data_IF_846576975844
#
_entry.id   IF_846576975844
#
_cell.length_a   1.000
_cell.length_b   1.000
_cell.length_c   1.000
_cell.angle_alpha   90.00
_cell.angle_beta   90.00
_cell.angle_gamma   90.00
#
_symmetry.space_group_name_H-M   'P 1'
#
loop_
_entity.id
_entity.type
_entity.pdbx_description
1 polymer ?
#
# COMPACT_ATOMS: atom_id res chain seq x y z
N UNK A 1 5.64 -12.39 2.28
CA UNK A 1 6.93 -12.30 1.43
C UNK A 1 7.85 -12.40 2.76
N UNK A 2 8.59 -13.56 2.46
CA UNK A 2 10.18 -13.92 3.41
C UNK A 2 11.14 -12.47 3.28
N UNK A 3 11.78 -12.00 3.78
CA UNK A 3 12.29 -11.13 4.12
C UNK A 3 14.31 -11.92 4.77
N UNK A 4 14.86 -11.22 3.70
CA UNK A 4 16.24 -12.06 3.32
C UNK A 4 17.17 -11.70 5.00
N UNK A 5 17.98 -12.64 5.25
CA UNK A 5 19.26 -12.29 6.23
C UNK A 5 19.85 -11.41 5.74
N UNK A 6 20.21 -10.34 7.19
CA UNK A 6 21.19 -9.32 7.53
C UNK A 6 20.66 -7.86 6.69
N UNK A 7 19.25 -7.96 6.55
CA UNK A 7 18.05 -6.77 6.50
C UNK A 7 18.12 -5.80 7.90
N UNK A 8 17.52 -4.99 7.55
CA UNK A 8 17.94 -3.69 8.83
C UNK A 8 16.38 -3.63 9.00
N UNK A 9 15.63 -4.05 9.95
CA UNK A 9 13.95 -4.08 9.74
C UNK A 9 13.37 -2.73 10.07
N UNK A 10 14.23 -1.64 11.00
CA UNK A 10 14.00 -0.49 10.64
C UNK A 10 14.02 0.41 9.67
N UNK A 11 15.26 -0.02 9.03
CA UNK A 11 15.48 0.72 7.37
C UNK A 11 14.66 0.22 6.42
N UNK A 12 14.29 -1.40 6.58
CA UNK A 12 12.71 -1.50 5.81
C UNK A 12 11.13 -0.83 6.03
N UNK A 13 11.43 -0.77 7.70
CA UNK A 13 9.88 0.25 7.81
C UNK A 13 9.70 1.39 7.16
N UNK A 14 11.11 2.23 6.93
CA UNK A 14 11.36 3.81 6.55
C UNK A 14 11.02 3.40 4.84
N UNK A 15 11.73 2.33 3.79
CA UNK A 15 11.67 2.52 2.99
C UNK A 15 10.18 2.13 2.82
N UNK A 16 9.50 1.02 3.10
CA UNK A 16 8.21 1.38 3.06
C UNK A 16 7.35 2.53 2.86
N UNK A 17 7.70 3.12 4.22
CA UNK A 17 6.64 4.04 4.76
C UNK A 17 7.35 5.20 3.61
N UNK A 18 8.05 5.56 3.39
CA UNK A 18 8.70 6.99 2.12
C UNK A 18 8.38 6.15 0.99
N UNK A 19 8.06 4.72 0.16
CA UNK A 19 7.56 4.96 -1.18
C UNK A 19 5.83 4.94 -1.04
N UNK A 20 5.10 4.41 -0.26
CA UNK A 20 3.69 4.18 0.08
C UNK A 20 3.38 5.79 0.12
N UNK A 21 3.65 6.44 1.37
CA UNK A 21 3.22 7.69 1.27
C UNK A 21 3.59 8.68 0.53
N UNK A 22 4.48 8.48 -0.64
CA UNK A 22 4.59 9.18 -2.07
C UNK A 22 3.58 8.84 -3.19
N UNK A 23 2.60 7.90 -2.99
CA UNK A 23 2.14 7.23 -3.81
C UNK A 23 0.69 7.77 -3.34
N UNK A 24 0.04 8.96 -4.62
CA UNK A 24 -1.64 9.23 -4.56
C UNK A 24 -2.26 7.78 -4.20
N UNK A 25 -2.51 6.70 -4.68
CA UNK A 25 -3.13 5.64 -4.51
C UNK A 25 -3.18 5.29 -3.10
N UNK A 26 -2.21 5.05 -2.83
CA UNK A 26 -1.97 4.57 -0.93
C UNK A 26 -2.15 5.67 -0.04
N UNK A 27 -2.52 7.06 -0.82
CA UNK A 27 -3.02 8.47 0.15
C UNK A 27 -4.42 8.09 -0.66
N UNK A 28 -5.25 7.41 -1.15
CA UNK A 28 -6.83 8.07 -1.97
C UNK A 28 -7.54 7.06 -0.59
N UNK A 29 -8.74 7.73 -0.01
CA UNK A 29 -9.17 7.60 0.77
C UNK A 29 -10.69 7.48 -0.33
N UNK A 30 -11.95 6.64 0.05
CA UNK A 30 -13.38 6.26 -0.90
C UNK A 30 -14.49 6.55 -0.01
N UNK A 31 -14.97 7.74 0.05
CA UNK A 31 -15.92 8.65 0.48
C UNK A 31 -17.27 8.56 0.01
N UNK A 32 -17.88 7.79 0.67
CA UNK A 32 -20.00 7.67 0.15
C UNK A 32 -20.09 9.38 0.15
N UNK A 33 -20.96 9.38 -1.16
CA UNK A 33 -21.93 10.34 -1.36
C UNK A 33 -23.17 10.29 -1.59
N UNK A 34 -23.98 11.29 -0.86
CA UNK A 34 -25.46 11.29 -1.12
C UNK A 34 -25.93 11.51 -2.92
N UNK A 35 -25.24 10.71 -3.53
CA UNK A 35 -25.39 10.70 -5.48
C UNK A 35 -25.76 9.62 -5.92
N UNK A 36 -27.34 9.42 -6.66
CA UNK A 36 -27.69 8.09 -7.33
C UNK A 36 -26.47 7.68 -8.07
N UNK A 37 -25.77 8.27 -8.73
CA UNK A 37 -25.04 7.40 -10.12
C UNK A 37 -23.77 7.75 -9.58
N UNK A 38 -23.13 8.46 -8.71
CA UNK A 38 -21.86 8.09 -8.45
C UNK A 38 -21.67 8.34 -7.21
N UNK A 39 -21.70 7.00 -6.18
CA UNK A 39 -21.92 6.91 -4.77
C UNK A 39 -20.52 6.82 -3.94
N UNK A 40 -19.77 7.05 -4.91
CA UNK A 40 -18.01 7.12 -4.28
C UNK A 40 -17.48 8.01 -4.56
N UNK A 41 -16.46 8.98 -3.92
CA UNK A 41 -15.58 9.87 -4.60
C UNK A 41 -14.44 8.94 -4.11
N UNK A 42 -12.98 9.55 -4.77
CA UNK A 42 -11.50 9.28 -4.43
C UNK A 42 -10.91 11.10 -3.88
N UNK A 43 -10.90 10.39 -2.78
CA UNK A 43 -10.03 11.95 -1.68
C UNK A 43 -8.51 11.44 -2.32
N UNK A 44 -7.67 11.96 -2.81
CA UNK A 44 -6.04 12.13 -2.67
C UNK A 44 -5.51 12.96 -1.43
N UNK A 45 -5.32 12.10 -0.12
CA UNK A 45 -5.13 12.71 1.18
C UNK A 45 -3.61 13.68 1.00
N UNK A 46 -2.93 14.30 1.42
CA UNK A 46 -1.87 15.36 1.07
C UNK A 46 -0.92 14.53 1.82
N UNK A 47 0.41 14.54 1.35
CA UNK A 47 1.19 13.29 1.98
C UNK A 47 1.92 14.52 3.45
N UNK A 48 1.62 14.66 3.54
CA UNK A 48 1.39 15.10 5.41
C UNK A 48 0.39 14.82 6.52
N UNK A 49 -0.91 14.39 5.78
CA UNK A 49 -1.60 13.77 6.63
C UNK A 49 -1.11 12.62 7.43
N UNK A 50 -1.69 12.63 8.74
CA UNK A 50 -1.61 11.46 9.72
C UNK A 50 -1.79 10.11 9.10
N UNK A 51 -2.81 9.92 8.41
CA UNK A 51 -3.37 8.84 7.83
C UNK A 51 -2.70 8.41 6.43
N UNK A 52 -1.51 9.28 6.20
CA UNK A 52 -0.87 8.39 5.01
C UNK A 52 -0.27 7.32 5.14
N UNK A 53 0.61 7.37 6.32
CA UNK A 53 1.78 6.88 6.79
C UNK A 53 1.04 5.11 6.79
N UNK A 54 2.02 3.79 6.04
CA UNK A 54 1.40 2.50 6.14
C UNK A 54 0.75 2.29 7.59
N UNK A 55 -0.20 1.34 7.89
CA UNK A 55 -0.19 1.19 9.07
C UNK A 55 0.66 -0.41 9.30
N UNK A 56 1.04 -0.37 10.75
CA UNK A 56 2.08 -1.47 10.98
C UNK A 56 0.88 -2.05 11.79
N UNK A 57 1.53 -3.36 11.93
CA UNK A 57 1.07 -4.60 13.06
C UNK A 57 2.30 -5.57 12.61
N UNK A 58 2.91 -5.89 14.39
CA UNK A 58 4.12 -6.27 14.48
C UNK A 58 4.08 -7.41 15.02
N UNK A 59 4.53 -8.47 14.75
CA UNK A 59 4.32 -10.03 15.80
C UNK A 59 5.29 -10.46 15.93
N UNK A 60 5.95 -11.32 17.08
CA UNK A 60 7.23 -11.81 17.45
C UNK A 60 6.64 -12.90 17.77
N UNK A 61 7.51 -13.72 17.46
CA UNK A 61 7.40 -15.15 17.60
C UNK A 61 8.06 -15.47 18.71
N UNK A 62 7.87 -16.25 19.79
CA UNK A 62 8.72 -16.87 21.30
C UNK A 62 9.79 -18.07 20.67
N UNK A 63 10.05 -18.39 21.71
CA UNK A 63 11.27 -19.37 21.43
C UNK A 63 10.48 -20.45 20.52
N UNK A 64 11.26 -21.68 19.69
CA UNK A 64 10.84 -22.58 18.94
C UNK A 64 9.87 -22.66 18.24
N UNK A 65 9.78 -21.51 17.25
CA UNK A 65 9.47 -21.68 16.02
C UNK A 65 7.96 -22.57 15.60
N UNK A 66 7.49 -22.98 16.16
CA UNK A 66 6.09 -24.17 16.00
C UNK A 66 5.07 -22.91 15.97
N UNK A 67 5.14 -21.86 16.20
CA UNK A 67 4.07 -21.35 16.08
C UNK A 67 4.37 -19.93 14.86
N UNK A 68 4.84 -19.77 13.39
CA UNK A 68 5.76 -18.72 13.00
C UNK A 68 4.62 -18.92 11.99
N UNK A 69 4.46 -20.02 11.12
CA UNK A 69 3.70 -20.31 9.87
C UNK A 69 1.75 -19.94 10.69
N UNK A 70 1.76 -20.16 11.59
CA UNK A 70 0.06 -19.90 12.35
C UNK A 70 0.37 -18.36 12.73
N UNK A 71 1.00 -17.80 13.00
CA UNK A 71 1.29 -16.37 13.16
C UNK A 71 1.02 -15.40 11.81
N UNK A 72 2.26 -16.54 10.79
CA UNK A 72 1.81 -15.67 9.66
C UNK A 72 0.33 -15.85 9.02
N UNK A 73 -0.13 -16.75 9.19
CA UNK A 73 -1.98 -16.76 9.09
C UNK A 73 -3.10 -15.69 9.53
N UNK A 74 -2.33 -15.67 10.67
CA UNK A 74 -3.25 -14.90 11.71
C UNK A 74 -3.05 -13.37 11.67
N UNK A 75 -1.70 -13.00 10.92
CA UNK A 75 -1.35 -11.74 10.28
C UNK A 75 -2.31 -11.48 9.07
N UNK A 76 -2.45 -12.49 8.23
CA UNK A 76 -3.18 -12.26 6.99
C UNK A 76 -4.78 -12.71 7.24
N UNK A 77 -5.07 -12.81 8.38
CA UNK A 77 -6.31 -12.99 8.69
C UNK A 77 -7.03 -11.46 9.36
N UNK A 78 -6.13 -11.02 9.83
CA UNK A 78 -6.28 -9.79 10.74
C UNK A 78 -5.95 -8.72 10.01
N UNK A 79 -5.52 -8.79 9.01
CA UNK A 79 -5.04 -7.99 7.47
C UNK A 79 -6.36 -7.07 7.25
N UNK A 80 -7.33 -8.31 7.22
CA UNK A 80 -8.42 -7.54 6.67
C UNK A 80 -9.69 -6.81 7.45
N UNK A 81 -9.71 -6.64 9.06
CA UNK A 81 -9.82 -5.71 9.71
C UNK A 81 -8.86 -4.41 9.83
N UNK A 82 -7.80 -4.45 9.26
CA UNK A 82 -6.76 -3.31 9.36
C UNK A 82 -6.99 -2.59 8.27
N UNK A 83 -8.06 -2.94 7.55
CA UNK A 83 -8.19 -1.82 6.24
C UNK A 83 -9.74 -1.40 6.46
N UNK A 84 -9.47 -0.12 6.15
CA UNK A 84 -10.37 0.99 5.98
C UNK A 84 -10.23 1.58 4.98
N UNK A 85 -11.12 1.74 3.71
CA UNK A 85 -11.18 2.04 2.67
C UNK A 85 -11.42 3.89 2.76
N UNK A 86 -12.07 4.50 3.53
CA UNK A 86 -12.54 5.70 4.02
C UNK A 86 -11.39 6.65 4.58
N UNK A 87 -10.06 5.86 5.50
CA UNK A 87 -9.13 6.12 6.03
C UNK A 87 -7.75 5.77 5.36
N UNK A 88 -7.66 4.31 5.32
CA UNK A 88 -6.50 4.04 4.93
C UNK A 88 -6.64 2.42 4.30
N UNK A 89 -6.66 2.60 2.91
CA UNK A 89 -7.00 1.31 2.34
C UNK A 89 -5.52 0.58 2.08
N UNK A 90 -4.86 0.34 2.77
CA UNK A 90 -3.67 -0.84 3.22
C UNK A 90 -3.21 -0.92 4.63
N UNK A 91 -2.63 -2.08 4.53
CA UNK A 91 -1.95 -2.88 6.09
C UNK A 91 -0.69 -2.82 5.60
N UNK A 92 0.30 -2.94 6.75
CA UNK A 92 1.38 -4.05 6.73
C UNK A 92 1.45 -4.88 7.91
N UNK A 93 1.58 -5.96 7.67
CA UNK A 93 1.99 -7.12 9.02
C UNK A 93 4.06 -7.18 8.98
N UNK A 94 4.30 -7.01 9.94
CA UNK A 94 5.81 -7.83 9.74
C UNK A 94 5.37 -9.09 10.87
N UNK A 95 6.27 -10.14 10.98
CA UNK A 95 5.83 -11.40 11.61
C UNK A 95 7.29 -11.41 11.89
N UNK A 96 8.41 -11.37 13.03
CA UNK A 96 9.71 -12.03 13.12
C UNK A 96 9.42 -12.80 13.94
N UNK A 97 10.77 -14.05 14.02
CA UNK A 97 11.22 -15.02 14.52
C UNK A 97 12.48 -14.51 15.11
N UNK A 98 13.33 -15.69 15.76
CA UNK A 98 14.52 -15.47 16.10
C UNK A 98 15.45 -16.27 14.80
N UNK A 99 15.02 -16.53 13.75
CA UNK A 99 15.89 -16.91 12.36
C UNK A 99 15.34 -16.50 10.82
N UNK A 100 13.75 -15.90 11.32
CA UNK A 100 13.01 -15.54 10.30
C UNK A 100 11.85 -14.15 10.21
N UNK A 101 11.94 -13.56 9.44
CA UNK A 101 11.34 -11.96 9.22
C UNK A 101 10.26 -12.55 8.01
N UNK A 102 8.60 -11.98 8.21
CA UNK A 102 7.91 -11.74 6.78
C UNK A 102 6.96 -10.71 6.71
N UNK A 103 7.21 -9.89 5.36
CA UNK A 103 6.08 -9.08 5.70
C UNK A 103 4.92 -9.85 4.95
N UNK A 104 4.05 -9.33 5.49
CA UNK A 104 2.30 -9.51 4.80
C UNK A 104 1.52 -7.63 4.47
N UNK A 105 1.36 -8.24 3.07
CA UNK A 105 0.86 -6.30 2.42
C UNK A 105 -0.35 -6.86 2.32
N UNK A 106 -1.22 -6.04 2.79
CA UNK A 106 -2.82 -6.30 2.71
C UNK A 106 -3.31 -4.79 1.85
N UNK A 107 -4.11 -5.22 0.51
CA UNK A 107 -4.47 -3.44 0.22
C UNK A 107 -6.42 -4.11 -0.71
N UNK A 108 -6.37 -2.88 -0.54
CA UNK A 108 -7.71 -2.66 -1.16
C UNK A 108 -7.47 -2.90 -2.56
N UNK A 109 -8.49 -3.78 -3.32
CA UNK A 109 -8.30 -3.68 -5.22
C UNK A 109 -8.21 -2.46 -5.95
N UNK A 110 -9.23 -1.71 -5.31
CA UNK A 110 -9.09 -0.49 -5.77
C UNK A 110 -7.87 0.41 -5.74
N UNK A 111 -6.45 -0.16 -5.34
CA UNK A 111 -5.58 1.06 -5.38
C UNK A 111 -4.86 0.38 -5.88
N UNK A 112 -4.37 -1.23 -6.90
CA UNK A 112 -3.22 -1.40 -7.17
C UNK A 112 -4.39 -2.40 -8.26
N UNK A 113 -2.53 -2.73 -9.35
CA UNK A 113 -2.92 -3.99 -10.19
C UNK A 113 -1.73 -4.70 -10.10
N UNK A 114 -1.81 -6.17 -11.03
CA UNK A 114 -0.65 -6.62 -11.30
C UNK A 114 0.88 -5.85 -11.45
N UNK A 115 0.59 -4.60 -12.21
CA UNK A 115 2.11 -4.41 -12.81
C UNK A 115 2.54 -3.43 -11.61
N UNK A 116 1.47 -2.23 -10.98
CA UNK A 116 1.64 -1.74 -9.87
C UNK A 116 2.11 -2.37 -8.84
N UNK A 117 2.07 -3.50 -8.24
CA UNK A 117 2.66 -4.10 -7.19
C UNK A 117 4.12 -4.42 -7.44
N UNK A 118 4.40 -4.77 -8.73
CA UNK A 118 5.99 -5.47 -9.12
C UNK A 118 6.73 -3.74 -8.99
N UNK A 119 6.40 -2.86 -9.49
CA UNK A 119 6.50 -1.56 -9.26
C UNK A 119 6.81 -0.85 -7.76
N UNK A 120 5.90 -1.29 -7.19
CA UNK A 120 5.66 -0.99 -5.67
C UNK A 120 7.11 -1.86 -5.01
N UNK A 121 7.19 -3.07 -4.99
CA UNK A 121 8.37 -3.81 -4.55
C UNK A 121 9.76 -3.03 -5.25
N UNK A 122 9.81 -2.54 -6.18
CA UNK A 122 10.74 -2.39 -6.85
C UNK A 122 11.34 -1.03 -5.83
N UNK A 123 10.27 0.05 -6.27
CA UNK A 123 10.98 1.51 -5.36
C UNK A 123 10.71 0.88 -3.82
N UNK A 124 10.36 0.12 -2.81
CA UNK A 124 10.96 -0.18 -1.90
C UNK A 124 12.60 -0.66 -1.58
N UNK A 125 12.42 -1.49 -2.59
CA UNK A 125 14.13 -1.88 -2.63
C UNK A 125 15.07 -1.01 -2.87
N UNK A 126 14.64 -0.28 -3.57
CA UNK A 126 15.13 0.89 -4.18
C UNK A 126 15.57 1.81 -3.34
N UNK A 127 14.41 2.53 -2.51
CA UNK A 127 14.80 3.55 -1.09
C UNK A 127 15.17 2.50 -0.17
N UNK A 128 14.81 1.20 0.50
CA UNK A 128 15.83 0.34 1.26
C UNK A 128 17.62 0.50 0.80
N UNK A 129 17.93 0.81 -0.57
CA UNK A 129 18.91 0.77 -1.32
C UNK A 129 19.59 2.50 -1.03
N UNK A 130 18.53 3.20 -0.43
CA UNK A 130 19.24 4.93 -0.07
C UNK A 130 19.47 5.75 -1.22
N UNK A 131 18.39 4.88 -2.47
CA UNK A 131 17.90 5.26 -3.59
C UNK A 131 16.97 6.58 -3.41
N UNK A 132 16.64 7.44 -4.03
CA UNK A 132 15.66 8.54 -4.13
C UNK A 132 14.75 7.93 -4.52
N UNK A 133 13.30 8.37 -3.85
CA UNK A 133 12.15 8.10 -4.40
C UNK A 133 11.41 8.61 -5.83
N UNK A 134 11.66 7.93 -6.64
CA UNK A 134 10.91 8.38 -8.02
C UNK A 134 9.58 9.67 -7.82
N UNK A 135 9.70 9.95 -8.57
CA UNK A 135 8.14 10.69 -8.48
C UNK A 135 7.54 10.03 -9.30
N UNK A 136 6.38 10.26 -9.11
CA UNK A 136 4.50 9.57 -10.02
C UNK A 136 4.10 10.46 -10.49
N UNK A 137 3.85 10.62 -11.52
CA UNK A 137 2.78 10.69 -12.35
C UNK A 137 0.89 11.11 -11.11
N UNK A 138 0.68 12.09 -10.37
CA UNK A 138 -0.40 12.23 -10.10
C UNK A 138 -1.58 11.75 -10.60
N UNK A 139 -2.57 10.98 -9.79
CA UNK A 139 -3.89 10.32 -10.43
C UNK A 139 -4.88 11.67 -10.97
N UNK A 140 -4.57 13.14 -10.65
CA UNK A 140 -5.24 13.82 -11.30
C UNK A 140 -5.02 14.05 -12.51
N UNK A 141 -3.82 14.01 -13.12
CA UNK A 141 -3.64 13.57 -14.62
C UNK A 141 -4.00 12.96 -15.41
N UNK A 142 -4.55 11.59 -14.72
CA UNK A 142 -4.99 10.29 -15.74
C UNK A 142 -7.11 11.15 -15.54
N UNK A 143 -7.30 11.86 -14.63
CA UNK A 143 -9.00 12.27 -14.12
C UNK A 143 -8.93 13.62 -15.27
N UNK A 144 -7.71 14.54 -15.34
CA UNK A 144 -7.80 15.19 -16.45
C UNK A 144 -7.98 15.45 -17.71
N UNK A 145 -7.31 14.15 -17.92
CA UNK A 145 -6.50 13.43 -19.47
C UNK A 145 -8.40 13.08 -19.46
N UNK A 146 -8.84 12.41 -19.09
CA UNK A 146 -10.05 11.51 -19.52
C UNK A 146 -11.31 12.82 -19.76
N UNK A 147 -11.26 13.81 -18.54
CA UNK A 147 -12.09 14.81 -18.94
C UNK A 147 -12.31 15.72 -20.27
N UNK A 148 -11.13 15.98 -20.58
CA UNK A 148 -10.58 16.60 -21.62
C UNK A 148 -10.71 15.66 -22.73
N UNK A 149 -10.75 14.58 -23.25
CA UNK A 149 -11.20 14.06 -23.58
C UNK A 149 -12.37 14.04 -24.94
N UNK A 150 -12.34 13.77 -26.04
CA UNK A 150 -13.28 13.93 -26.89
C UNK A 150 -13.97 12.97 -26.59
N UNK A 151 -15.74 12.35 -26.22
CA UNK A 151 -16.40 11.82 -26.35
C UNK A 151 -16.61 11.58 -27.85
N UNK A 152 -17.10 12.15 -28.71
CA UNK A 152 -17.35 12.11 -29.91
C UNK A 152 -16.12 11.50 -31.33
N UNK A 153 -14.88 11.88 -30.63
CA UNK A 153 -13.85 11.51 -31.89
C UNK A 153 -13.42 9.86 -31.21
N UNK A 154 -13.92 9.56 -29.68
CA UNK A 154 -13.73 8.09 -29.23
C UNK A 154 -14.36 7.06 -30.19
N UNK A 155 -15.68 7.40 -30.09
CA UNK A 155 -16.68 6.45 -31.16
C UNK A 155 -16.30 6.09 -32.32
N UNK A 156 -15.45 6.81 -32.81
CA UNK A 156 -15.21 6.36 -34.44
C UNK A 156 -14.37 5.31 -34.63
N UNK A 157 -14.04 4.41 -33.78
CA UNK A 157 -12.88 3.68 -33.97
C UNK A 157 -13.65 2.35 -33.47
#
# INVERSE_FOLDING_TARGET
MPIRDGIDIRELKQAWDTVMSSYDSFRTAFCHLEDDISPFAQCILKPRDEFVKPAWSTYSVGIGHRDYNATVERACRNAETQIDIGTNASHISLVTSETQSTVVLSMFHGIFDGGSLQILLQHVTEAYAGKPVRERTSLEHIVHHYYSADPEATTRF
#
